data_IF_602806187053
#
_entry.id   IF_602806187053
#
_cell.length_a   1.000
_cell.length_b   1.000
_cell.length_c   1.000
_cell.angle_alpha   90.00
_cell.angle_beta   90.00
_cell.angle_gamma   90.00
#
_symmetry.space_group_name_H-M   'P 1'
#
loop_
_entity.id
_entity.type
_entity.pdbx_description
1 polymer ?
#
# COMPACT_ATOMS: atom_id res chain seq x y z
N UNK A 1 8.71 33.90 29.21
CA UNK A 1 9.85 33.41 28.23
C UNK A 1 10.20 31.72 28.22
N UNK A 2 10.76 31.33 29.58
CA UNK A 2 10.89 29.81 29.78
C UNK A 2 9.47 28.61 29.71
N UNK A 3 8.58 29.21 29.84
CA UNK A 3 7.31 28.52 29.91
C UNK A 3 6.91 28.37 28.52
N UNK A 4 7.26 29.42 27.60
CA UNK A 4 7.09 29.61 26.27
C UNK A 4 8.19 28.69 25.61
N UNK A 5 9.55 28.39 26.08
CA UNK A 5 10.25 27.75 25.39
C UNK A 5 10.21 25.94 25.58
N UNK A 6 8.96 25.66 26.99
CA UNK A 6 8.94 24.88 27.47
C UNK A 6 7.72 23.84 26.16
N UNK A 7 6.88 24.89 26.50
CA UNK A 7 5.80 24.95 25.16
C UNK A 7 5.89 24.63 24.04
N UNK A 8 7.12 24.96 23.33
CA UNK A 8 7.96 25.19 22.01
C UNK A 8 8.45 23.95 21.87
N UNK A 9 9.41 23.02 22.91
CA UNK A 9 9.73 22.20 23.23
C UNK A 9 8.93 20.85 22.67
N UNK A 10 8.19 20.68 24.15
CA UNK A 10 6.47 19.70 23.93
C UNK A 10 6.28 19.71 22.48
N UNK A 11 6.00 20.81 21.53
CA UNK A 11 5.32 20.90 20.08
C UNK A 11 6.48 20.37 19.10
N UNK A 12 7.22 20.25 19.56
CA UNK A 12 8.07 19.69 18.59
C UNK A 12 9.34 18.56 18.60
N UNK A 13 8.82 18.10 20.18
CA UNK A 13 8.92 16.37 20.39
C UNK A 13 7.63 15.46 19.92
N UNK A 14 6.33 16.15 20.45
CA UNK A 14 5.21 15.76 19.32
C UNK A 14 5.27 15.43 18.04
N UNK A 15 5.61 16.18 17.41
CA UNK A 15 6.07 16.39 15.95
C UNK A 15 6.79 15.09 15.05
N UNK A 16 8.07 14.40 16.22
CA UNK A 16 8.97 13.44 15.72
C UNK A 16 8.05 11.95 16.13
N UNK A 17 7.28 11.84 16.30
CA UNK A 17 6.24 10.88 16.89
C UNK A 17 5.79 10.16 15.95
N UNK A 18 4.79 10.52 14.97
CA UNK A 18 4.10 10.43 14.10
C UNK A 18 4.44 10.12 12.64
N UNK A 19 4.85 8.75 12.62
CA UNK A 19 5.56 7.73 11.62
C UNK A 19 5.15 6.45 11.57
N UNK A 20 2.90 6.64 11.52
CA UNK A 20 2.37 5.44 11.13
C UNK A 20 3.03 4.74 9.86
N UNK A 21 3.54 3.54 10.08
CA UNK A 21 3.82 2.70 8.96
C UNK A 21 2.54 2.13 8.71
N UNK A 22 2.60 2.01 7.32
CA UNK A 22 1.24 0.92 6.55
C UNK A 22 1.67 -0.46 6.13
N UNK A 23 1.14 -1.14 7.18
CA UNK A 23 1.36 -2.68 7.44
C UNK A 23 1.11 -3.49 6.04
N UNK A 24 2.09 -3.74 5.22
CA UNK A 24 1.40 -4.80 4.43
C UNK A 24 1.95 -5.92 4.73
N UNK A 25 0.77 -6.36 5.62
CA UNK A 25 0.79 -8.12 5.54
C UNK A 25 1.09 -9.29 4.49
N UNK A 26 1.84 -10.35 4.19
CA UNK A 26 2.70 -11.12 2.97
C UNK A 26 1.90 -12.46 3.23
N UNK A 27 1.52 -12.97 1.96
CA UNK A 27 0.64 -14.09 2.22
C UNK A 27 1.26 -15.05 1.18
N UNK A 28 1.71 -16.31 1.22
CA UNK A 28 2.49 -17.41 0.05
C UNK A 28 1.34 -17.94 -0.56
N UNK A 29 1.63 -17.48 -2.21
CA UNK A 29 0.28 -18.39 -3.13
C UNK A 29 1.01 -19.55 -3.32
N UNK A 30 0.20 -20.90 -3.15
CA UNK A 30 0.39 -22.14 -4.05
C UNK A 30 0.15 -21.78 -5.62
N UNK A 31 1.34 -22.56 -6.65
CA UNK A 31 1.23 -22.50 -7.64
C UNK A 31 -0.54 -23.13 -8.45
N UNK A 32 -0.63 -22.82 -9.14
CA UNK A 32 -1.97 -23.28 -9.87
C UNK A 32 -1.88 -23.37 -11.08
N UNK A 33 -2.69 -24.14 -11.90
CA UNK A 33 -3.16 -23.69 -13.19
C UNK A 33 -4.08 -23.17 -13.78
N UNK A 34 -3.85 -21.77 -14.55
CA UNK A 34 -5.17 -20.72 -14.85
C UNK A 34 -5.70 -21.06 -16.00
N UNK A 35 -6.79 -21.46 -16.11
CA UNK A 35 -8.20 -22.24 -16.75
C UNK A 35 -7.78 -21.37 -18.05
N UNK A 36 -8.21 -19.96 -17.58
CA UNK A 36 -8.16 -18.59 -18.67
C UNK A 36 -7.19 -18.36 -19.31
N UNK A 37 -6.43 -18.62 -19.21
CA UNK A 37 -4.66 -18.69 -20.27
C UNK A 37 -4.19 -19.81 -20.37
N UNK A 38 -4.35 -21.22 -20.16
CA UNK A 38 -3.74 -22.56 -20.38
C UNK A 38 -2.70 -22.30 -19.25
N UNK A 39 -1.98 -21.68 -18.51
CA UNK A 39 -0.74 -21.26 -18.18
C UNK A 39 -0.23 -22.13 -16.41
N UNK A 40 0.13 -22.50 -16.21
CA UNK A 40 0.65 -22.88 -14.85
C UNK A 40 1.63 -21.27 -13.94
N UNK A 41 1.07 -21.14 -13.14
CA UNK A 41 1.25 -19.98 -12.44
C UNK A 41 2.28 -20.63 -11.60
N UNK A 42 3.57 -19.98 -11.27
CA UNK A 42 4.40 -20.70 -10.02
C UNK A 42 3.98 -20.15 -8.95
N UNK A 43 4.13 -20.73 -7.91
CA UNK A 43 3.89 -20.45 -6.53
C UNK A 43 5.16 -18.70 -5.86
N UNK A 44 4.25 -18.01 -5.26
CA UNK A 44 5.01 -16.58 -5.25
C UNK A 44 4.31 -15.99 -4.18
N UNK A 45 5.21 -15.03 -3.37
CA UNK A 45 4.50 -14.05 -2.12
C UNK A 45 3.49 -13.09 -2.66
N UNK A 46 2.58 -12.69 -2.11
CA UNK A 46 2.02 -11.09 -2.58
C UNK A 46 1.20 -10.48 -1.03
N UNK A 47 0.89 -9.45 -1.43
CA UNK A 47 0.58 -8.49 -0.06
C UNK A 47 -1.03 -9.35 0.23
N UNK A 48 -1.37 -9.28 1.26
CA UNK A 48 -2.91 -9.73 1.58
C UNK A 48 -3.59 -9.24 1.30
N UNK A 49 -4.81 -9.93 0.65
CA UNK A 49 -6.00 -9.65 0.60
C UNK A 49 -6.45 -8.87 1.28
N UNK A 50 -7.05 -7.39 0.71
CA UNK A 50 -8.19 -6.43 1.58
C UNK A 50 -9.34 -6.37 0.86
N UNK A 51 -10.17 -5.55 1.10
CA UNK A 51 -11.66 -5.35 0.59
C UNK A 51 -11.04 -3.59 0.10
N UNK A 52 -9.67 -2.95 0.48
CA UNK A 52 -10.12 -1.97 -0.68
C UNK A 52 -9.74 -2.48 -2.17
N UNK A 53 -10.11 -1.48 -2.99
CA UNK A 53 -9.18 -1.18 -4.63
C UNK A 53 -8.03 -0.33 -4.59
N UNK A 54 -8.39 0.90 -3.30
CA UNK A 54 -7.90 2.16 -3.61
C UNK A 54 -6.04 1.84 -3.32
N UNK A 55 -5.27 0.79 -3.54
CA UNK A 55 -4.30 0.43 -3.00
C UNK A 55 -3.93 -0.39 -4.42
N UNK A 56 -4.61 -0.73 -5.39
CA UNK A 56 -4.28 -1.53 -6.35
C UNK A 56 -3.49 -0.32 -7.41
N UNK A 57 -1.96 -0.55 -7.61
CA UNK A 57 -1.79 0.25 -8.47
C UNK A 57 -2.31 -0.12 -9.83
N UNK A 58 -2.96 -0.26 -10.61
CA UNK A 58 -4.04 -0.30 -11.77
C UNK A 58 -4.88 0.62 -11.13
N UNK A 59 -5.32 1.09 -10.26
CA UNK A 59 -6.44 2.25 -9.76
C UNK A 59 -6.16 3.93 -10.07
N UNK A 60 -7.33 4.00 -10.85
CA UNK A 60 -6.90 5.36 -11.42
C UNK A 60 -5.95 6.53 -10.35
N UNK A 61 -5.08 7.12 -10.32
CA UNK A 61 -4.14 8.29 -9.62
C UNK A 61 -2.93 7.13 -8.84
N UNK A 62 -3.25 5.82 -8.75
CA UNK A 62 -1.89 5.28 -8.40
C UNK A 62 -0.99 5.43 -9.35
N UNK A 63 0.36 4.83 -8.98
CA UNK A 63 1.41 4.77 -9.68
C UNK A 63 2.22 3.31 -9.32
N UNK A 64 2.27 2.48 -10.83
CA UNK A 64 2.64 1.04 -10.73
C UNK A 64 4.34 1.44 -10.13
N UNK A 65 5.22 0.94 -9.29
CA UNK A 65 6.92 1.52 -9.54
C UNK A 65 7.40 0.75 -10.11
N UNK A 66 7.16 -0.47 -10.66
CA UNK A 66 7.91 -1.34 -11.23
C UNK A 66 7.68 -1.31 -12.60
N UNK A 67 6.86 -0.94 -13.39
CA UNK A 67 6.32 -0.51 -14.15
C UNK A 67 6.53 0.66 -15.19
N UNK A 68 6.41 1.83 -14.52
CA UNK A 68 6.07 3.11 -14.51
C UNK A 68 5.08 3.41 -15.50
N UNK A 69 4.19 2.69 -15.06
CA UNK A 69 2.69 2.91 -15.62
C UNK A 69 1.59 3.36 -14.83
N UNK A 70 0.70 4.73 -15.23
CA UNK A 70 -0.21 5.47 -14.56
C UNK A 70 -1.55 4.42 -13.97
N UNK A 71 -1.88 3.97 -12.77
CA UNK A 71 -3.13 3.29 -13.00
C UNK A 71 -4.36 4.24 -13.73
N UNK A 72 -5.48 3.37 -14.40
CA UNK A 72 -6.43 3.93 -14.71
C UNK A 72 -7.90 3.49 -14.43
N UNK A 73 -7.78 2.49 -13.75
CA UNK A 73 -9.17 1.66 -13.19
C UNK A 73 -9.81 2.68 -12.03
N UNK A 74 -11.53 2.82 -12.43
CA UNK A 74 -12.17 3.12 -11.48
C UNK A 74 -12.37 2.33 -9.95
N UNK A 75 -12.03 2.74 -9.02
CA UNK A 75 -12.47 2.17 -8.08
C UNK A 75 -13.96 1.69 -7.82
N UNK A 76 -14.16 2.49 -7.93
CA UNK A 76 -16.12 2.67 -7.82
C UNK A 76 -16.70 2.06 -9.00
N UNK A 77 -16.54 1.56 -9.79
CA UNK A 77 -16.58 0.96 -11.13
C UNK A 77 -16.66 -0.04 -11.20
N UNK A 78 -17.66 -1.18 -11.43
CA UNK A 78 -17.86 -2.90 -11.60
C UNK A 78 -18.08 -3.07 -13.08
#
# INVERSE_FOLDING_TARGET
MKKLLILLGALLSSFLIFSISAEASTVRVKGYYKPSTGTYVAPHYKTSPNRSRLDNYSTKRNYNPYSGKRGTVSPYKW
#
